data_IF_531028938328
#
_entry.id   IF_531028938328
#
_cell.length_a   1.000
_cell.length_b   1.000
_cell.length_c   1.000
_cell.angle_alpha   90.00
_cell.angle_beta   90.00
_cell.angle_gamma   90.00
#
_symmetry.space_group_name_H-M   'P 1'
#
loop_
_entity.id
_entity.type
_entity.pdbx_description
1 polymer ?
#
# COMPACT_ATOMS: atom_id res chain seq x y z
N UNK A 1 -3.82 -8.96 4.43
CA UNK A 1 -4.00 -8.59 5.36
C UNK A 1 -4.49 -6.69 4.93
N UNK A 2 -5.20 -6.06 6.44
CA UNK A 2 -5.80 -4.98 5.77
C UNK A 2 -4.24 -3.90 5.89
N UNK A 3 -4.26 -3.17 4.86
CA UNK A 3 -3.52 -1.93 4.48
C UNK A 3 -3.24 -0.48 5.44
N UNK A 4 -4.36 -1.28 6.47
CA UNK A 4 -4.57 0.28 7.57
C UNK A 4 -3.12 0.43 8.40
N UNK A 5 -3.00 -0.26 8.88
CA UNK A 5 -2.04 -0.27 10.44
C UNK A 5 0.01 -0.64 9.35
N UNK A 6 0.67 0.50 9.92
CA UNK A 6 1.77 0.72 9.24
C UNK A 6 2.42 -0.44 9.68
N UNK A 7 2.46 -1.04 11.14
CA UNK A 7 3.33 -2.24 11.42
C UNK A 7 2.79 -3.10 10.20
N UNK A 8 2.01 -3.83 9.70
CA UNK A 8 1.52 -4.65 8.74
C UNK A 8 2.27 -4.71 7.21
N UNK A 9 2.53 -3.36 7.25
CA UNK A 9 3.23 -3.25 5.68
C UNK A 9 4.93 -3.06 6.24
N UNK A 10 5.91 -3.77 5.39
CA UNK A 10 6.91 -3.62 5.26
C UNK A 10 7.79 -3.34 3.79
N UNK A 11 8.83 -2.77 3.47
CA UNK A 11 9.54 -2.62 2.79
C UNK A 11 9.87 -3.62 2.14
N UNK A 12 9.86 -4.03 0.77
CA UNK A 12 9.83 -5.15 0.42
C UNK A 12 8.09 -5.95 0.11
N UNK A 13 7.39 -5.63 1.08
CA UNK A 13 6.42 -6.67 0.96
C UNK A 13 5.57 -6.13 -0.58
N UNK A 14 4.63 -7.35 -0.88
CA UNK A 14 3.99 -7.19 -1.73
C UNK A 14 2.71 -6.85 -1.55
N UNK A 15 1.89 -5.17 -2.09
CA UNK A 15 0.78 -5.34 -2.02
C UNK A 15 0.12 -4.27 -2.98
N UNK A 16 -1.25 -4.68 -2.90
CA UNK A 16 -2.27 -3.69 -3.46
C UNK A 16 -2.59 -2.37 -3.44
N UNK A 17 -2.63 -1.29 -4.17
CA UNK A 17 -2.06 0.40 -3.56
C UNK A 17 -3.49 0.69 -4.69
N UNK A 18 -3.89 1.41 -4.34
CA UNK A 18 -4.50 2.40 -5.03
C UNK A 18 -4.11 3.69 -5.42
N UNK A 19 -4.31 4.05 -6.98
CA UNK A 19 -3.33 5.53 -7.63
C UNK A 19 -4.31 7.03 -7.53
N UNK A 20 -3.90 7.51 -6.88
CA UNK A 20 -5.16 8.78 -6.93
C UNK A 20 -5.61 9.27 -8.47
N UNK A 21 -5.61 8.84 -9.75
CA UNK A 21 -6.30 8.65 -10.89
C UNK A 21 -7.09 7.11 -10.45
N UNK A 22 -7.32 6.42 -10.01
CA UNK A 22 -8.02 5.11 -9.71
C UNK A 22 -8.86 5.34 -8.36
N UNK A 23 -9.06 6.24 -8.17
CA UNK A 23 -9.89 6.27 -6.59
C UNK A 23 -11.41 6.48 -6.82
N UNK A 24 -11.34 6.62 -8.23
CA UNK A 24 -13.09 6.59 -8.63
C UNK A 24 -13.27 5.45 -9.08
N UNK A 25 -12.85 4.97 -9.81
CA UNK A 25 -12.26 3.20 -10.40
C UNK A 25 -12.33 2.33 -9.44
N UNK A 26 -11.98 2.36 -8.45
CA UNK A 26 -11.80 1.25 -7.18
C UNK A 26 -10.44 0.56 -7.62
N UNK A 27 -9.08 0.75 -9.21
CA UNK A 27 -8.53 -0.61 -9.39
C UNK A 27 -7.19 -0.23 -8.77
N UNK A 28 -6.87 -1.52 -8.05
CA UNK A 28 -6.10 -1.52 -7.14
C UNK A 28 -4.86 -1.99 -8.44
N UNK A 29 -3.68 -1.43 -7.95
CA UNK A 29 -2.38 -1.83 -8.62
C UNK A 29 -1.79 -2.57 -7.85
N UNK A 30 -0.91 -3.88 -8.13
CA UNK A 30 0.01 -4.80 -7.40
C UNK A 30 1.22 -4.16 -7.58
N UNK A 31 2.01 -4.12 -6.84
CA UNK A 31 3.25 -3.88 -6.72
C UNK A 31 4.09 -3.83 -5.48
N UNK A 32 5.30 -3.80 -5.28
CA UNK A 32 6.54 -3.90 -3.95
C UNK A 32 6.54 -2.50 -3.57
N UNK A 33 6.56 -2.16 -2.02
CA UNK A 33 6.96 -1.35 -1.58
C UNK A 33 7.99 -1.17 -1.42
N UNK A 34 8.30 0.11 -1.77
CA UNK A 34 9.90 0.77 -1.79
C UNK A 34 9.95 1.59 -0.26
N UNK A 35 8.58 2.58 -0.68
CA UNK A 35 9.28 3.40 0.80
C UNK A 35 7.52 3.63 1.60
N UNK A 36 7.76 3.91 2.75
CA UNK A 36 6.26 4.15 3.31
C UNK A 36 6.14 5.77 3.81
N UNK A 37 5.33 6.37 3.16
CA UNK A 37 5.06 7.83 3.49
C UNK A 37 4.52 8.18 4.75
N UNK A 38 3.56 7.26 4.95
CA UNK A 38 2.52 7.81 6.01
C UNK A 38 3.40 7.44 7.31
N UNK A 39 3.58 8.57 8.04
CA UNK A 39 4.67 8.45 9.50
C UNK A 39 3.47 7.92 10.68
N UNK A 40 2.22 8.18 10.95
CA UNK A 40 1.21 7.48 11.96
C UNK A 40 1.10 5.93 11.50
N UNK A 41 0.95 5.63 12.75
CA UNK A 41 0.93 3.97 12.69
C UNK A 41 -0.42 3.53 12.30
N UNK A 42 -1.31 4.18 12.24
CA UNK A 42 -2.57 3.85 11.93
C UNK A 42 -3.19 5.18 10.45
N UNK A 43 -3.89 5.01 9.71
CA UNK A 43 -4.31 5.91 8.94
C UNK A 43 -5.79 4.77 8.05
N UNK A 44 -7.29 5.86 8.00
CA UNK A 44 -8.27 5.03 8.19
C UNK A 44 -8.24 4.65 6.26
N UNK A 45 -8.09 5.41 5.27
CA UNK A 45 -8.08 5.24 4.07
C UNK A 45 -6.70 4.00 3.57
N UNK A 46 -5.74 3.93 4.44
CA UNK A 46 -4.36 2.68 3.93
C UNK A 46 -3.60 3.75 4.35
N UNK A 47 -2.06 3.25 5.17
CA UNK A 47 -1.02 4.00 4.30
C UNK A 47 -0.52 4.28 3.01
N UNK A 48 0.08 5.31 2.76
CA UNK A 48 0.71 6.06 2.01
C UNK A 48 2.26 5.53 1.38
N UNK A 49 1.99 4.68 0.34
CA UNK A 49 3.46 3.83 0.01
C UNK A 49 3.57 4.86 -1.33
N UNK A 50 5.35 4.34 -1.44
CA UNK A 50 5.84 4.76 -3.13
C UNK A 50 6.29 3.04 -3.41
N UNK A 51 5.68 2.63 -4.28
CA UNK A 51 6.25 0.96 -5.12
C UNK A 51 7.60 1.53 -5.59
N UNK A 52 8.30 0.38 -5.93
CA UNK A 52 9.87 0.11 -6.50
C UNK A 52 9.87 0.57 -7.98
N UNK A 53 8.34 0.82 -8.65
CA UNK A 53 8.31 1.30 -9.84
C UNK A 53 8.08 2.87 -10.09
N UNK A 54 8.04 3.53 -8.79
CA UNK A 54 7.96 5.03 -8.68
C UNK A 54 6.45 5.38 -8.11
N UNK A 55 5.33 4.29 -8.57
CA UNK A 55 3.99 4.88 -8.29
C UNK A 55 3.57 5.10 -6.65
N UNK A 56 3.10 6.05 -6.73
CA UNK A 56 2.44 6.17 -5.63
C UNK A 56 1.09 6.09 -5.28
N UNK A 57 0.68 5.37 -4.06
CA UNK A 57 -0.67 5.13 -3.36
C UNK A 57 -1.14 5.12 -2.34
N UNK A 58 -2.34 4.36 -2.15
CA UNK A 58 -2.82 4.35 -0.80
C UNK A 58 -2.97 2.59 -1.00
N UNK A 59 -2.46 1.80 0.57
CA UNK A 59 -2.32 0.10 0.69
C UNK A 59 -3.94 0.15 0.74
N UNK A 60 -4.26 -0.83 0.01
CA UNK A 60 -5.64 -1.67 -0.07
C UNK A 60 -5.35 -2.68 1.04
N UNK A 61 -4.45 -3.51 0.21
CA UNK A 61 -4.28 -5.07 0.32
C UNK A 61 -2.95 -4.99 0.62
N UNK A 62 -2.45 -5.88 2.08
CA UNK A 62 -1.15 -6.89 1.78
C UNK A 62 -1.28 -8.12 1.69
N UNK A 63 -0.53 -8.23 0.51
CA UNK A 63 -0.62 -9.81 0.00
C UNK A 63 0.89 -10.56 0.81
N UNK A 64 0.35 -10.90 2.11
CA UNK A 64 1.28 -11.83 2.69
C UNK A 64 1.16 -13.27 1.65
N UNK A 65 2.16 -14.09 1.25
CA UNK A 65 2.51 -15.54 1.01
C UNK A 65 2.71 -16.24 2.11
N UNK A 66 1.37 -16.02 2.53
CA UNK A 66 1.59 -17.35 4.31
C UNK A 66 1.49 -18.53 3.49
N UNK A 67 2.86 -18.93 3.07
CA UNK A 67 2.13 -20.95 2.69
C UNK A 67 2.24 -21.22 4.64
#
# INVERSE_FOLDING_TARGET
>A
MKGNYRKDIKKGSLVDIVLKKDQRSGKTTRGVVKDLLTRSAFHPHGIKVRLEDGQVGRVKEVINDSN
#
